data_IF_046095658699
#
_entry.id   IF_046095658699
#
_cell.length_a   1.000
_cell.length_b   1.000
_cell.length_c   1.000
_cell.angle_alpha   90.00
_cell.angle_beta   90.00
_cell.angle_gamma   90.00
#
_symmetry.space_group_name_H-M   'P 1'
#
loop_
_entity.id
_entity.type
_entity.pdbx_description
1 polymer ?
#
# COMPACT_ATOMS: atom_id res chain seq x y z
N UNK A 1 22.64 -36.63 44.02
CA UNK A 1 21.85 -37.94 43.28
C UNK A 1 21.42 -37.10 42.14
N UNK A 2 22.05 -37.33 40.79
CA UNK A 2 21.42 -38.73 40.04
C UNK A 2 20.23 -38.81 39.60
N UNK A 3 19.47 -38.43 38.21
CA UNK A 3 20.06 -39.19 36.72
C UNK A 3 19.99 -38.14 35.90
N UNK A 4 19.73 -37.80 34.55
CA UNK A 4 19.15 -37.70 33.37
C UNK A 4 19.44 -39.47 32.61
N UNK A 5 19.13 -39.44 31.62
CA UNK A 5 18.27 -38.70 30.73
C UNK A 5 17.43 -39.59 29.66
N UNK A 6 16.64 -39.29 28.73
CA UNK A 6 16.25 -39.78 27.33
C UNK A 6 15.76 -38.74 26.45
N UNK A 7 16.39 -37.90 25.56
CA UNK A 7 16.39 -38.67 24.36
C UNK A 7 15.41 -39.51 23.50
N UNK A 8 14.93 -38.42 23.17
CA UNK A 8 13.91 -39.27 21.54
C UNK A 8 14.14 -37.57 20.42
N UNK A 9 14.77 -38.39 19.60
CA UNK A 9 15.40 -37.39 18.25
C UNK A 9 13.59 -38.12 17.26
N UNK A 10 13.04 -36.82 16.33
CA UNK A 10 12.86 -37.22 14.89
C UNK A 10 12.48 -35.93 14.22
N UNK A 11 13.73 -36.12 13.49
CA UNK A 11 13.56 -35.28 12.24
C UNK A 11 12.50 -34.87 11.56
N UNK A 12 12.86 -33.38 11.04
CA UNK A 12 12.55 -32.80 10.18
C UNK A 12 11.75 -33.47 8.72
N UNK A 13 10.69 -32.29 8.39
CA UNK A 13 9.94 -32.10 7.28
C UNK A 13 10.20 -30.57 6.75
N UNK A 14 11.55 -30.20 5.60
CA UNK A 14 11.14 -29.25 5.48
C UNK A 14 10.66 -29.06 3.65
N UNK A 15 9.33 -29.04 3.78
CA UNK A 15 8.71 -28.54 2.63
C UNK A 15 9.52 -27.49 1.62
N UNK A 16 10.20 -28.08 0.82
CA UNK A 16 11.03 -26.70 -0.19
C UNK A 16 9.52 -26.34 -1.08
N UNK A 17 9.60 -24.72 -1.05
CA UNK A 17 8.99 -24.13 -1.95
C UNK A 17 9.72 -23.90 -3.35
N UNK A 18 9.75 -24.22 -4.08
CA UNK A 18 10.36 -24.08 -5.57
C UNK A 18 10.06 -22.63 -5.84
N UNK A 19 10.67 -21.69 -6.55
CA UNK A 19 11.40 -20.61 -6.89
C UNK A 19 10.71 -20.73 -8.67
N UNK A 20 9.81 -20.17 -8.80
CA UNK A 20 9.14 -20.19 -10.39
C UNK A 20 10.28 -19.51 -11.37
N UNK A 21 10.44 -19.50 -12.33
CA UNK A 21 11.78 -19.25 -13.53
C UNK A 21 10.98 -17.82 -13.88
N UNK A 22 11.92 -16.69 -14.31
CA UNK A 22 11.82 -15.57 -14.58
C UNK A 22 11.93 -16.07 -16.40
N UNK A 23 11.09 -15.34 -16.76
CA UNK A 23 10.82 -15.18 -18.49
C UNK A 23 12.09 -14.22 -18.76
N UNK A 24 12.47 -14.13 -19.99
CA UNK A 24 14.03 -13.85 -20.52
C UNK A 24 13.48 -12.36 -20.72
N UNK A 25 14.25 -11.23 -20.66
CA UNK A 25 13.85 -10.25 -21.17
C UNK A 25 14.23 -10.34 -22.84
N UNK A 26 13.22 -10.17 -23.67
CA UNK A 26 13.31 -10.21 -24.80
C UNK A 26 13.28 -8.52 -25.19
N UNK A 27 14.50 -7.99 -25.61
CA UNK A 27 15.12 -6.42 -25.94
C UNK A 27 14.47 -6.36 -27.34
N UNK A 28 13.71 -5.90 -27.80
CA UNK A 28 13.48 -5.16 -29.37
C UNK A 28 13.01 -3.99 -29.30
N UNK A 29 14.49 -3.21 -29.73
CA UNK A 29 14.19 -1.93 -30.09
C UNK A 29 13.99 -2.09 -31.88
N UNK A 30 12.68 -1.11 -31.83
CA UNK A 30 11.96 -1.37 -33.11
C UNK A 30 11.57 0.00 -33.06
N UNK A 31 12.26 0.82 -33.53
CA UNK A 31 11.99 2.19 -34.24
C UNK A 31 10.71 2.85 -35.47
N UNK A 32 9.67 3.10 -35.23
CA UNK A 32 8.43 2.86 -36.19
C UNK A 32 7.86 4.05 -36.51
N UNK A 33 7.98 5.39 -37.11
CA UNK A 33 7.25 6.17 -37.23
C UNK A 33 5.77 6.06 -37.95
N UNK A 34 4.88 6.54 -37.70
CA UNK A 34 3.38 6.99 -38.33
C UNK A 34 2.41 7.73 -37.67
N UNK A 35 2.67 8.57 -37.33
CA UNK A 35 1.53 9.30 -37.96
C UNK A 35 -0.10 9.16 -38.10
N UNK A 36 -0.13 10.16 -36.85
CA UNK A 36 -1.38 10.85 -36.76
C UNK A 36 -3.02 10.33 -36.83
N UNK A 37 -4.02 10.39 -36.16
CA UNK A 37 -5.50 10.28 -36.46
C UNK A 37 -6.07 11.25 -35.52
N UNK A 38 -6.33 12.29 -35.88
CA UNK A 38 -6.90 13.01 -34.73
C UNK A 38 -8.72 12.23 -35.25
N UNK A 39 -9.34 12.07 -34.20
CA UNK A 39 -10.71 12.54 -33.86
C UNK A 39 -11.22 13.14 -32.63
N UNK A 40 -11.62 14.34 -32.57
CA UNK A 40 -12.46 15.12 -31.71
C UNK A 40 -13.82 15.21 -32.17
N UNK A 41 -14.48 14.85 -31.17
CA UNK A 41 -16.25 14.56 -31.11
C UNK A 41 -16.34 15.18 -29.63
N UNK A 42 -16.75 16.58 -29.79
CA UNK A 42 -17.40 17.24 -28.63
C UNK A 42 -18.78 16.94 -29.20
N UNK A 43 -19.30 16.34 -27.80
CA UNK A 43 -20.91 16.97 -27.61
C UNK A 43 -20.99 17.23 -26.24
N UNK A 44 -21.07 18.49 -26.42
CA UNK A 44 -21.59 19.38 -24.83
C UNK A 44 -22.64 19.08 -25.00
N UNK A 45 -23.17 18.30 -23.60
CA UNK A 45 -24.57 18.48 -23.75
C UNK A 45 -24.97 19.33 -22.01
N UNK A 46 -25.00 20.17 -21.78
CA UNK A 46 -25.73 20.70 -20.47
C UNK A 46 -26.86 20.32 -20.52
N UNK A 47 -27.20 19.77 -18.83
CA UNK A 47 -28.46 19.85 -18.12
C UNK A 47 -28.27 20.11 -16.98
N UNK A 48 -28.45 21.73 -16.21
CA UNK A 48 -28.99 22.11 -14.85
C UNK A 48 -29.31 20.91 -14.09
N UNK A 49 -28.72 21.31 -12.80
CA UNK A 49 -29.41 21.08 -11.54
C UNK A 49 -30.17 19.69 -10.74
N UNK A 50 -29.31 19.79 -9.92
CA UNK A 50 -30.15 18.76 -8.72
C UNK A 50 -29.46 19.34 -7.34
N UNK A 51 -30.46 20.14 -7.10
CA UNK A 51 -30.27 20.98 -5.96
C UNK A 51 -29.33 20.77 -4.56
N UNK A 52 -28.93 21.37 -3.90
CA UNK A 52 -28.11 21.21 -2.63
C UNK A 52 -29.13 20.55 -1.76
N UNK A 53 -28.23 19.16 -0.87
CA UNK A 53 -28.11 18.28 -0.13
C UNK A 53 -27.44 18.47 0.87
N UNK A 54 -27.69 19.81 1.75
CA UNK A 54 -26.45 19.83 3.00
C UNK A 54 -27.08 18.46 3.71
N UNK A 55 -26.48 17.60 3.43
CA UNK A 55 -25.72 16.24 4.28
C UNK A 55 -24.43 16.77 4.51
N UNK A 56 -24.69 17.19 6.23
CA UNK A 56 -23.39 17.29 7.22
C UNK A 56 -22.35 16.53 6.84
N UNK A 57 -21.57 16.92 6.57
CA UNK A 57 -19.94 16.73 6.04
C UNK A 57 -18.99 16.19 7.31
N UNK A 58 -19.26 14.88 8.01
CA UNK A 58 -18.26 14.85 9.03
C UNK A 58 -17.12 14.76 8.07
N UNK A 59 -16.44 14.74 8.60
CA UNK A 59 -14.32 15.23 7.76
C UNK A 59 -14.34 14.37 7.13
N UNK A 60 -14.78 14.56 5.78
CA UNK A 60 -13.89 13.92 4.80
C UNK A 60 -12.32 14.50 4.51
N UNK A 61 -11.86 13.64 5.33
CA UNK A 61 -10.55 13.72 5.13
C UNK A 61 -10.43 14.39 4.17
N UNK A 62 -9.60 16.33 4.61
CA UNK A 62 -9.46 17.13 3.61
C UNK A 62 -8.32 16.25 2.70
N UNK A 63 -8.65 16.14 1.21
CA UNK A 63 -7.76 15.49 0.72
C UNK A 63 -6.44 16.86 0.40
N UNK A 64 -5.60 16.50 0.91
CA UNK A 64 -4.62 17.23 0.69
C UNK A 64 -4.12 16.82 -0.75
N UNK A 65 -4.40 17.80 -1.79
CA UNK A 65 -2.97 17.56 -2.97
C UNK A 65 -2.17 17.67 -3.31
N UNK A 66 -1.46 17.03 -2.27
CA UNK A 66 -0.45 17.11 -2.44
C UNK A 66 0.22 15.38 -2.07
N UNK A 67 1.59 15.42 -2.47
CA UNK A 67 2.15 13.80 -2.53
C UNK A 67 2.63 13.59 -1.22
N UNK A 68 2.42 13.00 -0.46
CA UNK A 68 3.93 12.74 1.23
C UNK A 68 4.97 12.81 0.87
N UNK A 69 5.53 12.50 -0.45
CA UNK A 69 7.24 13.08 -1.09
C UNK A 69 7.17 14.71 -0.79
N UNK A 70 6.24 15.69 -1.46
CA UNK A 70 6.35 16.72 -1.31
C UNK A 70 6.28 17.66 0.01
N UNK A 71 5.28 16.89 0.63
CA UNK A 71 5.22 17.26 2.01
C UNK A 71 5.87 17.20 2.95
N UNK A 72 6.55 16.21 3.35
CA UNK A 72 7.81 15.75 3.78
C UNK A 72 8.72 15.85 3.87
N UNK A 73 8.96 15.51 2.54
CA UNK A 73 10.23 15.06 1.71
C UNK A 73 10.92 13.75 1.64
N UNK A 74 11.54 12.75 0.70
CA UNK A 74 11.87 11.90 0.54
C UNK A 74 12.15 11.16 1.62
N UNK A 75 13.34 11.37 2.42
CA UNK A 75 13.47 10.45 3.67
C UNK A 75 12.45 10.10 4.48
N UNK A 76 11.82 11.32 4.75
CA UNK A 76 10.90 11.23 6.22
C UNK A 76 9.28 10.23 4.95
N UNK A 77 9.14 10.71 3.81
CA UNK A 77 7.80 9.63 3.33
C UNK A 77 8.19 8.38 2.90
N UNK A 78 9.72 8.25 2.69
CA UNK A 78 10.04 7.03 2.27
C UNK A 78 9.68 5.88 3.71
N UNK A 79 9.77 6.75 5.11
CA UNK A 79 10.12 5.81 6.53
C UNK A 79 8.42 5.82 7.02
N UNK A 80 7.79 6.58 6.23
CA UNK A 80 6.40 6.41 6.38
C UNK A 80 5.44 5.71 6.05
N UNK A 81 6.06 5.21 4.34
CA UNK A 81 5.70 4.29 3.69
C UNK A 81 5.94 2.91 4.33
N UNK A 82 7.47 3.07 4.49
CA UNK A 82 8.44 1.66 5.05
C UNK A 82 7.44 1.21 6.27
N UNK A 83 6.87 1.96 7.66
CA UNK A 83 6.16 1.68 8.11
C UNK A 83 4.64 1.41 7.89
N UNK A 84 3.81 2.20 6.98
CA UNK A 84 2.48 1.39 6.36
C UNK A 84 2.41 0.11 6.08
N UNK A 85 3.68 -0.38 5.17
CA UNK A 85 3.69 -1.16 4.57
C UNK A 85 3.93 -2.98 6.05
N UNK A 86 4.58 -2.09 6.79
CA UNK A 86 4.91 -3.05 7.47
C UNK A 86 4.23 -3.59 8.71
N UNK A 87 2.41 -2.74 8.78
CA UNK A 87 1.47 -2.61 9.66
C UNK A 87 0.46 -3.20 8.58
N UNK A 88 0.38 -2.72 7.70
CA UNK A 88 -0.92 -3.31 6.90
C UNK A 88 -1.21 -4.66 6.21
N UNK A 89 -2.45 -5.11 6.53
CA UNK A 89 -2.51 -6.89 6.10
C UNK A 89 -3.35 -6.14 4.62
N UNK A 90 -2.94 -5.46 4.16
CA UNK A 90 -4.00 -5.14 2.81
C UNK A 90 -2.78 -6.03 1.84
N UNK A 91 -3.25 -6.68 0.38
CA UNK A 91 -2.41 -7.25 -0.49
C UNK A 91 -2.28 -6.08 -1.54
N UNK A 92 -2.75 -4.63 -1.44
CA UNK A 92 -2.59 -3.59 -2.04
C UNK A 92 -2.78 -2.28 -1.13
N UNK A 93 -1.91 -1.93 0.06
CA UNK A 93 -2.67 -0.95 0.59
C UNK A 93 -2.32 0.62 0.00
N UNK A 94 -2.23 1.42 0.50
CA UNK A 94 -2.27 2.77 0.14
C UNK A 94 -1.09 3.41 0.33
N UNK A 95 0.41 2.47 0.92
CA UNK A 95 1.57 2.75 1.32
C UNK A 95 2.37 3.25 0.28
N UNK A 96 2.52 4.49 -0.04
CA UNK A 96 2.80 5.20 -1.44
C UNK A 96 3.07 6.52 -1.37
N UNK A 97 4.71 6.93 -1.39
CA UNK A 97 4.93 8.16 -1.59
C UNK A 97 4.42 9.32 -2.48
N UNK A 98 3.25 8.87 -3.14
CA UNK A 98 2.61 9.97 -3.95
C UNK A 98 1.58 10.20 -3.71
N UNK A 99 0.94 9.30 -2.72
CA UNK A 99 -0.07 9.26 -2.04
C UNK A 99 -0.10 10.47 -0.74
N UNK A 100 -1.02 10.95 -0.43
CA UNK A 100 -1.52 12.25 0.65
C UNK A 100 -0.41 11.67 2.12
N UNK A 101 0.50 12.31 2.79
CA UNK A 101 0.49 11.56 4.28
C UNK A 101 -0.45 11.08 4.91
N UNK A 102 -1.13 12.01 4.97
CA UNK A 102 -2.58 11.37 5.88
C UNK A 102 -3.28 10.10 5.72
N UNK A 103 -3.66 9.72 4.13
CA UNK A 103 -4.04 8.74 3.90
C UNK A 103 -2.74 7.34 4.15
N UNK A 104 -1.72 7.63 4.30
CA UNK A 104 -0.46 6.86 4.56
C UNK A 104 -0.81 6.52 6.38
N UNK A 105 -0.63 7.33 6.67
CA UNK A 105 -0.77 7.61 8.30
C UNK A 105 -2.44 6.88 8.73
N UNK A 106 -3.35 7.46 7.98
CA UNK A 106 -4.87 6.29 8.64
C UNK A 106 -4.71 4.97 8.21
N UNK A 107 -4.10 4.71 7.10
CA UNK A 107 -3.86 3.48 6.93
C UNK A 107 -3.26 2.48 7.62
N UNK A 108 -1.99 3.37 8.44
CA UNK A 108 -1.20 2.84 9.54
C UNK A 108 -2.05 3.02 11.15
N UNK A 109 -3.26 3.87 11.23
CA UNK A 109 -3.75 4.09 12.29
C UNK A 109 -4.67 2.78 12.15
N UNK A 110 -5.25 2.65 11.32
CA UNK A 110 -6.48 1.75 10.79
C UNK A 110 -6.31 0.10 11.16
N UNK A 111 -4.63 -0.14 10.93
CA UNK A 111 -4.28 -1.13 10.68
C UNK A 111 -3.97 -1.48 12.28
N UNK A 112 -3.37 -0.90 12.63
CA UNK A 112 -2.74 -0.83 14.17
C UNK A 112 -4.06 -1.01 14.95
N UNK A 113 -4.84 -0.30 14.81
CA UNK A 113 -6.16 -0.41 15.87
C UNK A 113 -7.29 -1.84 15.92
N UNK A 114 -6.63 -2.35 14.80
CA UNK A 114 -7.54 -3.65 14.07
C UNK A 114 -6.51 -5.15 15.29
N UNK A 115 -5.50 -4.43 16.11
CA UNK A 115 -5.09 -5.79 17.50
C UNK A 115 -5.27 -5.25 18.40
N UNK A 116 -5.94 -6.91 19.07
CA UNK A 116 -7.04 -6.87 20.24
C UNK A 116 -5.98 -6.56 21.77
N UNK A 117 -6.63 -5.57 22.87
CA UNK A 117 -6.25 -5.27 23.97
C UNK A 117 -4.72 -5.90 24.30
N UNK A 118 -5.00 -7.41 24.46
CA UNK A 118 -4.22 -8.31 24.83
C UNK A 118 -3.16 -8.73 23.94
N UNK A 119 -3.49 -8.19 22.63
CA UNK A 119 -2.25 -8.82 21.44
C UNK A 119 -0.86 -7.57 21.89
N UNK A 120 0.22 -8.22 21.71
CA UNK A 120 1.12 -7.84 21.17
C UNK A 120 0.96 -6.76 20.14
N UNK A 121 0.90 -5.72 19.71
CA UNK A 121 0.79 -5.01 18.94
C UNK A 121 2.61 -4.82 18.17
N UNK A 122 2.85 -5.06 16.56
CA UNK A 122 3.82 -4.31 15.94
C UNK A 122 4.66 -3.37 16.64
N UNK A 123 5.85 -3.01 16.79
CA UNK A 123 6.47 -1.40 17.75
C UNK A 123 6.47 -0.92 16.17
N UNK A 124 6.00 -1.01 14.89
CA UNK A 124 5.64 -0.15 14.09
C UNK A 124 4.20 0.59 14.79
N UNK A 125 3.64 -0.26 15.63
CA UNK A 125 2.48 1.17 16.05
C UNK A 125 2.46 1.76 17.12
N UNK A 126 3.33 1.49 17.55
CA UNK A 126 3.91 2.50 18.89
C UNK A 126 4.71 3.73 18.76
N UNK A 127 5.59 3.68 17.52
CA UNK A 127 6.54 4.42 16.94
C UNK A 127 6.28 5.91 16.76
#
# INVERSE_FOLDING_TARGET
>A
MRLAPALLAASLSLAACSPAKPPASDTSAGAGAGAESTQAVSVASSSKSVTNLTEELAPSSAATDGTCLSDIGKVAADRLVKRCIMVSPATHPPCNTSNPCDMIQDEIDRSCAMYGPEEKKPAECTA
#
